data_IF_860322819976
#
_entry.id   IF_860322819976
#
_cell.length_a   1.000
_cell.length_b   1.000
_cell.length_c   1.000
_cell.angle_alpha   90.00
_cell.angle_beta   90.00
_cell.angle_gamma   90.00
#
_symmetry.space_group_name_H-M   'P 1'
#
loop_
_entity.id
_entity.type
_entity.pdbx_description
1 polymer ?
#
# COMPACT_ATOMS: atom_id res chain seq x y z
N UNK A 1 -8.34 -20.95 3.88
CA UNK A 1 -8.71 -19.77 3.16
C UNK A 1 -7.56 -19.32 3.66
N UNK A 2 -7.09 -18.52 2.62
CA UNK A 2 -6.21 -17.72 2.85
C UNK A 2 -7.04 -16.03 3.06
N UNK A 3 -6.68 -15.67 4.17
CA UNK A 3 -7.39 -14.54 4.49
C UNK A 3 -6.39 -13.11 3.95
N UNK A 4 -7.21 -12.29 3.31
CA UNK A 4 -6.44 -11.15 2.55
C UNK A 4 -5.92 -10.12 3.61
N UNK A 5 -4.98 -9.78 3.64
CA UNK A 5 -5.16 -8.65 4.69
C UNK A 5 -5.75 -7.33 3.88
N UNK A 6 -6.21 -6.90 4.87
CA UNK A 6 -7.14 -5.37 4.74
C UNK A 6 -6.39 -4.21 4.15
N UNK A 7 -4.64 -4.27 4.54
CA UNK A 7 -4.09 -3.28 4.18
C UNK A 7 -3.69 -3.36 3.08
N UNK A 8 -3.32 -4.46 2.58
CA UNK A 8 -3.15 -5.04 1.52
C UNK A 8 -3.66 -4.99 0.13
N UNK A 9 -5.07 -5.47 0.34
CA UNK A 9 -5.92 -5.16 -0.40
C UNK A 9 -6.38 -3.76 -0.42
N UNK A 10 -6.57 -2.73 0.37
CA UNK A 10 -7.06 -1.29 0.25
C UNK A 10 -5.57 -0.29 -0.39
N UNK A 11 -4.44 -0.77 -0.04
CA UNK A 11 -3.55 -0.06 -1.04
C UNK A 11 -3.51 -0.81 -2.61
N UNK A 12 -3.87 -1.67 -2.47
CA UNK A 12 -3.77 -2.39 -3.88
C UNK A 12 -5.15 -2.23 -4.72
N UNK A 13 -6.20 -1.88 -3.90
CA UNK A 13 -7.46 -0.86 -4.64
C UNK A 13 -6.85 0.41 -4.66
N UNK A 14 -6.73 1.13 -3.74
CA UNK A 14 -6.51 2.66 -4.07
C UNK A 14 -5.38 2.76 -5.20
N UNK A 15 -4.51 1.84 -5.18
CA UNK A 15 -3.00 2.38 -6.02
C UNK A 15 -4.28 2.26 -7.55
N UNK A 16 -5.10 1.22 -8.04
CA UNK A 16 -5.40 0.91 -9.06
C UNK A 16 -6.54 2.12 -9.63
N UNK A 17 -7.22 2.36 -8.75
CA UNK A 17 -7.90 3.81 -8.61
C UNK A 17 -7.41 4.60 -9.35
N UNK A 18 -6.26 4.84 -9.16
CA UNK A 18 -4.90 6.26 -9.40
C UNK A 18 -4.46 5.98 -10.40
N UNK A 19 -4.55 4.96 -10.50
CA UNK A 19 -4.09 4.42 -12.49
C UNK A 19 -2.26 3.96 -12.19
N UNK A 20 -1.95 3.54 -10.87
CA UNK A 20 -0.68 3.79 -10.83
C UNK A 20 -0.58 1.91 -10.76
N UNK A 21 1.60 2.11 -11.26
CA UNK A 21 1.35 0.85 -11.20
C UNK A 21 2.22 0.66 -9.98
N UNK A 22 2.62 -0.46 -9.74
CA UNK A 22 3.40 -0.67 -8.10
C UNK A 22 4.91 0.00 -8.26
N UNK A 23 5.67 -0.15 -9.49
CA UNK A 23 6.56 0.53 -9.22
C UNK A 23 6.70 2.50 -9.27
N UNK A 24 5.56 2.67 -10.12
CA UNK A 24 5.04 4.17 -10.03
C UNK A 24 4.84 4.21 -8.76
N UNK A 25 4.44 3.50 -7.86
CA UNK A 25 3.65 3.91 -6.22
C UNK A 25 4.77 4.56 -5.88
N UNK A 26 6.00 3.41 -5.82
CA UNK A 26 7.06 3.26 -5.35
C UNK A 26 7.91 4.09 -5.26
N UNK A 27 7.88 4.99 -6.14
CA UNK A 27 8.84 5.40 -6.42
C UNK A 27 8.08 7.52 -5.99
N UNK A 28 6.52 7.59 -5.99
CA UNK A 28 6.07 8.32 -5.69
C UNK A 28 5.69 8.30 -4.43
N UNK A 29 5.46 7.64 -3.37
CA UNK A 29 5.87 7.14 -2.06
C UNK A 29 6.94 7.33 -1.53
N UNK A 30 8.00 7.06 -2.49
CA UNK A 30 9.68 7.09 -1.53
C UNK A 30 9.65 5.74 -0.80
N UNK A 31 8.83 4.91 -1.48
CA UNK A 31 9.31 3.22 -0.28
C UNK A 31 9.48 2.24 -1.45
N UNK A 32 10.42 1.60 -1.12
CA UNK A 32 11.37 0.61 -2.00
C UNK A 32 10.30 -0.18 -2.72
N UNK A 33 10.27 -0.74 -3.57
CA UNK A 33 9.61 -1.47 -4.95
C UNK A 33 9.10 -2.91 -4.38
N UNK A 34 10.40 -3.50 -3.76
CA UNK A 34 9.98 -4.58 -2.78
C UNK A 34 9.01 -4.54 -1.30
N UNK A 35 9.11 -3.44 -1.00
CA UNK A 35 8.37 -2.96 0.02
C UNK A 35 6.92 -3.03 -0.22
N UNK A 36 6.95 -2.48 -1.87
CA UNK A 36 5.13 -2.15 -1.97
C UNK A 36 4.63 -4.12 -2.53
N UNK A 37 5.47 -4.18 -3.13
CA UNK A 37 5.21 -5.87 -3.43
C UNK A 37 4.76 -6.81 -2.62
N UNK A 38 5.42 -6.69 -1.16
CA UNK A 38 5.66 -7.13 0.13
C UNK A 38 3.93 -7.36 0.36
N UNK A 39 3.88 -5.39 0.09
CA UNK A 39 2.52 -5.47 1.06
C UNK A 39 1.51 -5.83 0.03
N UNK A 40 1.15 -5.81 -0.77
CA UNK A 40 0.40 -6.22 -2.11
C UNK A 40 -0.28 -7.60 -2.28
N UNK A 41 1.31 -8.22 -1.63
CA UNK A 41 0.66 -9.87 -1.90
C UNK A 41 1.01 -10.61 -0.69
N UNK A 42 0.33 -9.99 0.35
CA UNK A 42 -0.11 -10.60 1.61
C UNK A 42 0.61 -11.49 2.68
N UNK A 43 1.49 -11.26 2.57
CA UNK A 43 2.16 -12.13 3.33
C UNK A 43 2.38 -11.25 4.90
N UNK A 44 3.25 -10.26 4.20
CA UNK A 44 3.78 -9.47 5.86
C UNK A 44 2.69 -8.37 6.08
N UNK A 45 2.57 -8.36 6.92
CA UNK A 45 1.91 -7.35 7.77
C UNK A 45 2.20 -6.28 8.30
N UNK A 46 2.93 -6.09 8.96
CA UNK A 46 3.87 -5.35 9.73
C UNK A 46 3.92 -4.05 9.09
N UNK A 47 3.83 -2.78 8.37
CA UNK A 47 4.06 -1.89 7.66
C UNK A 47 4.14 -0.99 8.48
N UNK A 48 5.18 -0.02 9.03
CA UNK A 48 5.43 0.87 9.43
C UNK A 48 4.63 1.81 9.86
N UNK A 49 4.28 3.12 10.77
CA UNK A 49 3.36 3.78 10.63
C UNK A 49 4.15 4.99 9.41
N UNK A 50 5.41 4.91 9.64
CA UNK A 50 5.94 5.66 8.76
C UNK A 50 5.59 5.67 6.90
N UNK A 51 5.90 4.28 7.35
CA UNK A 51 5.63 3.29 5.86
C UNK A 51 4.12 3.59 5.29
N UNK A 52 3.26 3.89 6.39
CA UNK A 52 1.57 3.84 5.52
C UNK A 52 1.24 5.04 5.38
N UNK A 53 2.19 6.13 6.55
CA UNK A 53 1.85 7.37 6.12
C UNK A 53 2.57 8.18 4.78
N UNK A 54 3.60 7.23 4.05
CA UNK A 54 4.24 7.85 2.76
C UNK A 54 3.00 7.04 1.85
N UNK A 55 2.53 5.96 1.99
CA UNK A 55 1.85 5.22 0.81
C UNK A 55 0.87 6.14 0.48
N UNK A 56 0.00 6.57 1.86
CA UNK A 56 -1.26 7.07 2.19
C UNK A 56 -1.19 8.47 1.87
N UNK A 57 -0.30 9.35 1.65
CA UNK A 57 -0.19 10.43 0.85
C UNK A 57 0.36 10.31 -0.22
N UNK A 58 0.64 9.42 -1.13
CA UNK A 58 1.25 9.07 -1.98
C UNK A 58 -0.26 8.54 -3.42
N UNK A 59 -0.97 7.89 -2.19
CA UNK A 59 -2.70 7.71 -3.17
C UNK A 59 -3.49 8.57 -2.06
N UNK A 60 -3.17 9.67 -1.68
CA UNK A 60 -3.93 11.13 -1.68
C UNK A 60 -5.20 10.49 -0.69
N UNK A 61 -5.08 9.75 0.49
CA UNK A 61 -5.72 9.51 0.98
C UNK A 61 -5.12 9.36 2.30
N UNK A 62 -6.14 8.80 3.47
CA UNK A 62 -5.72 8.98 4.91
C UNK A 62 -5.17 7.61 5.27
N UNK A 63 -4.41 7.59 6.11
CA UNK A 63 -3.80 6.40 7.17
C UNK A 63 -5.32 5.61 7.29
N UNK A 64 -6.39 5.76 7.86
CA UNK A 64 -7.75 5.23 7.93
C UNK A 64 -8.08 4.46 6.90
N UNK A 65 -7.85 5.41 5.93
CA UNK A 65 -8.19 4.80 4.46
C UNK A 65 -7.84 3.64 4.40
N UNK A 66 -6.66 3.41 4.43
CA UNK A 66 -5.76 2.07 4.17
C UNK A 66 -5.99 0.96 5.25
N UNK A 67 -6.58 1.27 6.86
CA UNK A 67 -6.65 0.52 7.22
C UNK A 67 -7.82 0.00 7.59
N UNK A 68 -8.96 0.53 7.22
CA UNK A 68 -10.23 0.33 7.44
C UNK A 68 -10.91 -1.20 6.76
#
# INVERSE_FOLDING_TARGET
MAQENKISKNIKKLRQAKGLSQDRLSKVANVSYNSIIKLETSGITNPTIDTLQKIAKALDVSVDDLIK
#
